data_IF_705942901989
#
_entry.id   IF_705942901989
#
_cell.length_a   1.000
_cell.length_b   1.000
_cell.length_c   1.000
_cell.angle_alpha   90.00
_cell.angle_beta   90.00
_cell.angle_gamma   90.00
#
_symmetry.space_group_name_H-M   'P 1'
#
loop_
_entity.id
_entity.type
_entity.pdbx_description
1 polymer ?
#
# COMPACT_ATOMS: atom_id res chain seq x y z
N UNK A 1 34.22 8.97 -9.32
CA UNK A 1 32.67 9.76 -9.03
C UNK A 1 32.00 9.66 -7.86
N UNK A 2 31.60 10.59 -7.53
CA UNK A 2 31.29 11.13 -6.04
C UNK A 2 29.57 10.56 -6.11
N UNK A 3 29.66 9.85 -4.74
CA UNK A 3 27.93 9.29 -4.65
C UNK A 3 27.13 10.79 -4.64
N UNK A 4 26.18 10.64 -5.32
CA UNK A 4 25.35 12.19 -5.03
C UNK A 4 24.81 11.83 -3.60
N UNK A 5 24.85 12.57 -2.55
CA UNK A 5 24.66 12.61 -1.26
C UNK A 5 23.11 13.05 -1.47
N UNK A 6 21.87 11.95 -2.08
CA UNK A 6 20.58 11.85 -1.61
C UNK A 6 20.20 12.96 -0.07
N UNK A 7 18.95 13.67 -0.12
CA UNK A 7 18.94 14.21 1.37
C UNK A 7 17.99 13.20 1.92
N UNK A 8 18.14 13.20 3.08
CA UNK A 8 17.73 12.13 3.90
C UNK A 8 16.12 12.72 3.41
N UNK A 9 15.86 13.53 3.42
CA UNK A 9 14.11 13.77 2.96
C UNK A 9 13.98 13.26 1.84
N UNK A 10 14.68 13.42 0.70
CA UNK A 10 14.35 13.03 -0.79
C UNK A 10 14.77 11.13 -0.76
N UNK A 11 15.49 10.79 0.27
CA UNK A 11 15.65 9.30 0.29
C UNK A 11 14.09 8.95 1.08
N UNK A 12 13.92 9.61 1.83
CA UNK A 12 12.46 9.45 3.02
C UNK A 12 11.21 9.18 2.28
N UNK A 13 11.52 10.17 0.88
CA UNK A 13 9.80 10.16 -0.03
C UNK A 13 9.83 9.18 -0.83
N UNK A 14 11.32 8.62 -1.13
CA UNK A 14 11.22 7.50 -2.05
C UNK A 14 10.76 6.03 -1.43
N UNK A 15 11.51 6.22 -0.20
CA UNK A 15 10.80 5.40 0.63
C UNK A 15 9.73 5.10 1.08
N UNK A 16 8.45 5.15 0.07
CA UNK A 16 7.12 4.46 0.69
C UNK A 16 6.96 3.01 1.11
N UNK A 17 7.33 2.91 2.13
CA UNK A 17 7.42 1.52 2.59
C UNK A 17 5.92 1.14 3.24
N UNK A 18 5.40 0.22 2.75
CA UNK A 18 4.14 -0.34 2.90
C UNK A 18 4.60 -1.60 3.66
N UNK A 19 2.92 -1.57 4.81
CA UNK A 19 3.30 -2.51 5.92
C UNK A 19 3.89 -3.79 5.35
N UNK A 20 4.02 -5.07 6.61
CA UNK A 20 4.49 -6.35 5.79
C UNK A 20 2.71 -7.13 5.42
N UNK A 21 1.89 -6.75 6.01
CA UNK A 21 0.50 -7.15 5.60
C UNK A 21 -0.10 -6.91 4.79
N UNK A 22 0.19 -5.65 4.28
CA UNK A 22 -0.58 -5.02 2.91
C UNK A 22 0.78 -5.70 1.98
N UNK A 23 2.13 -6.03 1.98
CA UNK A 23 2.94 -6.61 1.08
C UNK A 23 2.12 -8.21 0.89
N UNK A 24 2.00 -8.77 2.12
CA UNK A 24 1.52 -10.25 2.22
C UNK A 24 0.66 -10.21 1.00
N UNK A 25 -0.90 -9.68 1.25
CA UNK A 25 -2.16 -9.49 0.11
C UNK A 25 -1.69 -9.04 -0.97
N UNK A 26 -0.58 -7.94 -1.18
CA UNK A 26 -0.56 -7.51 -2.54
C UNK A 26 0.42 -8.71 -3.62
N UNK A 27 1.44 -8.86 -2.60
CA UNK A 27 2.09 -10.39 -3.95
C UNK A 27 0.99 -11.59 -3.83
N UNK A 28 -0.19 -11.74 -2.61
CA UNK A 28 -0.99 -12.98 -2.62
C UNK A 28 -1.51 -12.48 -3.95
N UNK A 29 -2.40 -11.42 -4.25
CA UNK A 29 -2.74 -10.85 -5.00
C UNK A 29 -2.39 -10.94 -6.90
N UNK A 30 -1.30 -10.57 -6.68
CA UNK A 30 -0.42 -10.45 -7.74
C UNK A 30 0.01 -11.38 -8.34
N UNK A 31 0.33 -12.39 -7.13
CA UNK A 31 0.82 -13.81 -8.39
C UNK A 31 -0.46 -14.68 -8.39
N UNK A 32 -1.54 -14.52 -7.95
CA UNK A 32 -2.35 -15.38 -8.44
C UNK A 32 -3.50 -14.45 -9.45
N UNK A 33 -3.41 -13.62 -9.62
CA UNK A 33 -3.90 -13.01 -10.98
C UNK A 33 -3.10 -12.55 -11.81
N UNK A 34 -1.68 -12.02 -12.00
CA UNK A 34 -0.97 -12.41 -13.04
C UNK A 34 -0.52 -13.34 -13.65
N UNK A 35 -0.42 -14.25 -12.98
CA UNK A 35 0.54 -15.94 -12.97
C UNK A 35 -0.58 -16.53 -13.06
N UNK A 36 -1.27 -17.01 -12.06
CA UNK A 36 -2.34 -18.19 -12.04
C UNK A 36 -3.22 -17.88 -12.82
N UNK A 37 -3.93 -16.92 -13.17
CA UNK A 37 -5.59 -16.48 -13.90
C UNK A 37 -4.78 -15.93 -15.13
N UNK A 38 -4.20 -14.75 -15.36
CA UNK A 38 -3.17 -13.91 -16.95
C UNK A 38 -2.81 -14.82 -17.12
N UNK A 39 -1.27 -15.43 -16.84
CA UNK A 39 -0.21 -16.12 -16.99
C UNK A 39 -0.47 -17.34 -17.92
N UNK A 40 -1.33 -18.33 -16.52
CA UNK A 40 -1.63 -19.74 -17.18
C UNK A 40 -3.11 -19.59 -18.39
N UNK A 41 -3.56 -18.93 -18.34
CA UNK A 41 -4.46 -18.78 -19.35
C UNK A 41 -4.61 -19.11 -21.10
N UNK A 42 -3.36 -18.69 -21.57
CA UNK A 42 -3.44 -18.84 -22.71
C UNK A 42 -2.73 -20.73 -23.31
N UNK A 43 -2.69 -21.27 -22.01
CA UNK A 43 -1.41 -22.66 -22.13
C UNK A 43 -2.86 -23.76 -21.81
N UNK A 44 -4.00 -23.18 -21.28
CA UNK A 44 -5.25 -24.22 -20.93
C UNK A 44 -6.44 -24.04 -21.57
N UNK A 45 -6.31 -22.96 -22.56
CA UNK A 45 -7.28 -22.72 -23.63
C UNK A 45 -6.41 -23.61 -24.84
N UNK A 46 -7.62 -24.07 -25.43
CA UNK A 46 -7.56 -24.53 -27.16
C UNK A 46 -6.85 -23.87 -28.24
N UNK A 47 -6.05 -24.63 -29.12
CA UNK A 47 -5.25 -26.09 -28.89
C UNK A 47 -4.41 -26.31 -27.89
N UNK A 48 -4.55 -27.24 -27.15
CA UNK A 48 -3.40 -27.13 -25.73
C UNK A 48 -2.37 -27.65 -26.95
N UNK A 49 -1.29 -27.42 -25.95
CA UNK A 49 0.72 -27.74 -26.53
C UNK A 49 1.19 -27.88 -25.12
N UNK A 50 1.19 -29.14 -25.13
CA UNK A 50 2.66 -29.65 -24.08
C UNK A 50 3.97 -28.67 -23.60
N UNK A 51 4.18 -28.62 -24.76
CA UNK A 51 5.78 -28.07 -24.73
C UNK A 51 5.74 -26.52 -24.44
N UNK A 52 4.37 -26.03 -24.53
CA UNK A 52 4.29 -24.38 -24.33
C UNK A 52 3.73 -24.55 -22.82
N UNK A 53 3.08 -25.07 -22.59
CA UNK A 53 2.32 -25.40 -20.90
C UNK A 53 3.55 -26.34 -19.73
N UNK A 54 4.42 -26.85 -20.13
CA UNK A 54 5.99 -26.95 -19.46
C UNK A 54 6.86 -26.53 -19.36
N UNK A 55 6.94 -25.01 -20.34
CA UNK A 55 7.72 -24.23 -20.55
C UNK A 55 7.26 -22.81 -19.61
N UNK A 56 5.84 -22.91 -20.15
CA UNK A 56 5.46 -21.56 -18.60
C UNK A 56 5.20 -22.28 -17.19
N UNK A 57 5.56 -23.81 -17.37
CA UNK A 57 4.96 -24.29 -15.97
C UNK A 57 6.01 -24.27 -14.89
N UNK A 58 7.49 -24.18 -15.53
CA UNK A 58 8.43 -24.04 -14.24
C UNK A 58 8.64 -22.82 -13.71
N UNK A 59 8.72 -21.42 -14.69
CA UNK A 59 8.91 -20.23 -14.07
C UNK A 59 7.55 -19.63 -13.13
N UNK A 60 6.20 -20.17 -13.38
CA UNK A 60 4.81 -19.99 -12.61
C UNK A 60 5.27 -20.54 -11.61
N UNK A 61 5.47 -22.08 -11.47
CA UNK A 61 5.80 -22.85 -10.11
C UNK A 61 6.98 -22.28 -9.26
N UNK A 62 7.76 -21.92 -9.49
CA UNK A 62 9.11 -20.63 -8.88
C UNK A 62 8.76 -19.48 -8.43
N UNK A 63 7.83 -19.10 -9.09
CA UNK A 63 7.00 -17.79 -8.20
C UNK A 63 6.14 -18.30 -7.38
N UNK A 64 5.40 -18.96 -7.31
CA UNK A 64 4.71 -19.59 -6.41
C UNK A 64 5.00 -20.15 -5.24
N UNK A 65 5.82 -20.95 -5.49
CA UNK A 65 6.87 -21.70 -4.11
C UNK A 65 7.10 -20.33 -3.77
N UNK A 66 8.33 -19.56 -4.31
CA UNK A 66 8.74 -17.80 -3.56
C UNK A 66 7.62 -17.05 -2.72
N UNK A 67 6.20 -17.06 -3.88
CA UNK A 67 5.53 -16.27 -2.92
C UNK A 67 4.94 -17.21 -1.53
N UNK A 68 5.11 -18.28 -1.67
CA UNK A 68 4.35 -19.22 -0.17
C UNK A 68 5.08 -18.67 0.99
N UNK A 69 6.95 -18.92 0.68
CA UNK A 69 7.65 -18.45 1.68
C UNK A 69 7.15 -16.51 1.76
N UNK A 70 6.55 -16.02 1.46
CA UNK A 70 6.17 -14.91 2.14
C UNK A 70 4.95 -14.16 2.40
N UNK A 71 3.94 -15.10 2.52
CA UNK A 71 2.64 -15.39 3.05
C UNK A 71 3.21 -16.15 3.99
N UNK A 72 3.86 -16.92 4.28
CA UNK A 72 4.05 -17.28 5.81
C UNK A 72 4.75 -16.10 6.83
N UNK A 73 5.96 -16.01 6.10
CA UNK A 73 6.94 -15.21 7.00
C UNK A 73 7.44 -13.54 6.46
N UNK A 74 5.76 -13.14 6.36
CA UNK A 74 5.80 -11.28 5.64
C UNK A 74 7.26 -10.57 6.66
N UNK A 75 7.04 -10.49 7.85
CA UNK A 75 7.78 -9.54 9.01
C UNK A 75 9.35 -10.26 8.50
N UNK A 76 9.83 -11.12 8.25
CA UNK A 76 11.16 -11.46 7.81
C UNK A 76 11.54 -11.45 6.71
N UNK A 77 10.85 -10.96 5.90
CA UNK A 77 10.89 -10.96 3.96
C UNK A 77 11.08 -9.19 3.53
N UNK A 78 10.53 -8.70 4.91
CA UNK A 78 9.72 -7.13 4.21
C UNK A 78 11.21 -6.20 3.03
N UNK A 79 12.30 -6.33 3.27
CA UNK A 79 13.32 -6.33 2.78
C UNK A 79 13.43 -6.45 1.19
N UNK A 80 13.48 -8.10 1.06
CA UNK A 80 13.42 -8.82 0.04
C UNK A 80 11.98 -8.38 -0.94
N UNK A 81 10.95 -7.75 -0.35
CA UNK A 81 9.58 -7.98 -1.22
C UNK A 81 9.68 -7.14 -2.29
N UNK A 82 10.17 -6.04 -2.54
CA UNK A 82 10.57 -5.30 -3.64
C UNK A 82 11.65 -6.11 -4.57
N UNK A 83 12.22 -6.87 -4.37
CA UNK A 83 12.99 -8.52 -5.33
C UNK A 83 12.15 -9.22 -6.01
N UNK A 84 11.10 -9.58 -4.84
CA UNK A 84 9.99 -10.53 -5.41
C UNK A 84 9.13 -9.60 -6.42
N UNK A 85 8.90 -8.31 -6.44
CA UNK A 85 7.97 -7.40 -7.80
C UNK A 85 8.80 -7.58 -8.79
N UNK A 86 10.28 -7.10 -8.25
CA UNK A 86 10.85 -7.41 -9.53
C UNK A 86 11.22 -8.73 -10.44
N UNK A 87 11.41 -9.79 -9.56
CA UNK A 87 11.18 -11.23 -10.14
C UNK A 87 10.09 -11.14 -10.69
N UNK A 88 8.54 -11.04 -10.16
CA UNK A 88 7.31 -11.24 -10.81
C UNK A 88 7.13 -10.44 -11.90
N UNK A 89 7.75 -9.18 -12.12
CA UNK A 89 7.50 -8.97 -13.53
C UNK A 89 8.02 -9.50 -14.81
N UNK A 90 9.56 -9.80 -14.18
CA UNK A 90 10.25 -10.65 -15.24
C UNK A 90 9.34 -11.95 -15.72
N UNK A 91 8.87 -12.96 -14.42
CA UNK A 91 7.65 -13.93 -15.05
C UNK A 91 7.02 -13.81 -15.96
N UNK A 92 5.82 -12.94 -15.35
CA UNK A 92 5.20 -12.23 -16.16
C UNK A 92 5.33 -11.89 -17.68
N UNK A 93 6.27 -11.08 -17.55
CA UNK A 93 6.58 -10.77 -19.14
C UNK A 93 7.08 -11.83 -19.99
N UNK A 94 7.79 -12.76 -19.60
CA UNK A 94 7.92 -14.09 -19.99
C UNK A 94 6.73 -14.64 -20.21
N UNK A 95 5.68 -14.99 -19.25
CA UNK A 95 4.52 -16.22 -19.79
C UNK A 95 3.50 -15.70 -20.99
N UNK A 96 3.64 -14.45 -20.96
CA UNK A 96 3.19 -13.54 -21.38
C UNK A 96 3.49 -13.25 -23.17
N UNK A 97 4.52 -12.92 -23.35
CA UNK A 97 5.13 -13.27 -24.53
C UNK A 97 5.10 -14.91 -24.48
N UNK A 98 5.38 -16.10 -24.37
CA UNK A 98 5.32 -17.27 -24.12
C UNK A 98 3.97 -17.73 -24.84
N UNK A 99 2.89 -17.16 -24.14
CA UNK A 99 1.51 -17.46 -24.84
C UNK A 99 1.19 -16.58 -25.87
N UNK A 100 1.75 -15.48 -26.64
CA UNK A 100 1.45 -14.89 -27.26
C UNK A 100 2.02 -15.79 -28.65
N UNK A 101 3.57 -16.40 -28.27
CA UNK A 101 4.11 -17.33 -29.35
C UNK A 101 3.10 -18.53 -29.72
N UNK A 102 2.54 -18.88 -28.71
CA UNK A 102 1.45 -20.25 -28.75
C UNK A 102 0.42 -19.95 -29.29
N UNK A 103 0.17 -18.57 -29.78
CA UNK A 103 -1.61 -18.09 -30.21
C UNK A 103 -0.78 -18.06 -31.50
N UNK A 104 0.06 -17.39 -32.06
CA UNK A 104 1.09 -17.35 -33.31
C UNK A 104 1.05 -18.56 -33.85
N UNK A 105 1.82 -19.40 -33.46
CA UNK A 105 2.33 -21.05 -33.49
C UNK A 105 1.36 -21.68 -34.01
N UNK A 106 0.49 -21.90 -32.65
CA UNK A 106 -0.51 -22.71 -32.63
C UNK A 106 -1.97 -22.67 -32.80
N UNK A 107 -2.78 -21.24 -32.99
CA UNK A 107 -4.13 -20.74 -33.25
C UNK A 107 -4.02 -20.07 -34.35
N UNK A 108 -2.51 -19.54 -34.88
CA UNK A 108 -2.84 -18.92 -36.56
C UNK A 108 -1.91 -19.91 -37.47
N UNK A 109 -1.15 -21.02 -36.97
CA UNK A 109 -0.58 -21.45 -38.01
C UNK A 109 1.05 -21.11 -38.64
N UNK A 110 1.44 -20.34 -37.88
CA UNK A 110 2.19 -19.28 -38.43
C UNK A 110 3.88 -20.67 -38.50
N UNK A 111 4.51 -19.96 -39.56
CA UNK A 111 5.55 -21.44 -40.05
C UNK A 111 7.56 -20.70 -39.96
N UNK A 112 7.92 -21.38 -39.70
CA UNK A 112 9.11 -20.83 -39.22
C UNK A 112 9.53 -20.19 -38.36
N UNK A 113 10.62 -19.98 -37.26
CA UNK A 113 11.10 -19.37 -36.59
C UNK A 113 11.15 -17.52 -36.31
N UNK A 114 11.02 -16.96 -37.40
CA UNK A 114 11.28 -15.57 -37.92
C UNK A 114 10.00 -14.69 -36.20
N UNK A 115 8.92 -15.33 -36.07
CA UNK A 115 8.43 -14.57 -34.88
C UNK A 115 8.44 -14.95 -33.71
N UNK A 116 9.31 -16.35 -33.31
CA UNK A 116 9.85 -16.30 -31.89
C UNK A 116 11.34 -15.28 -31.86
N UNK A 117 11.99 -15.20 -33.12
CA UNK A 117 12.93 -14.16 -33.00
C UNK A 117 12.89 -12.69 -32.68
N UNK A 118 11.53 -12.74 -33.20
CA UNK A 118 10.97 -11.19 -33.13
C UNK A 118 10.47 -10.65 -31.98
N UNK A 119 9.73 -11.95 -31.24
CA UNK A 119 9.29 -11.66 -30.06
C UNK A 119 10.13 -11.81 -28.97
N UNK A 120 11.08 -12.48 -29.10
CA UNK A 120 12.36 -12.46 -28.25
C UNK A 120 13.07 -11.50 -27.33
N UNK A 121 13.40 -10.55 -29.32
CA UNK A 121 13.79 -9.34 -29.30
C UNK A 121 13.23 -8.30 -28.66
N UNK A 122 11.66 -8.49 -28.77
CA UNK A 122 10.95 -7.62 -28.17
C UNK A 122 11.11 -7.24 -26.50
N UNK A 123 11.13 -8.67 -25.95
CA UNK A 123 10.84 -8.55 -24.59
C UNK A 123 12.03 -8.48 -24.43
N UNK A 124 12.99 -9.14 -24.78
CA UNK A 124 14.32 -8.59 -24.38
C UNK A 124 14.18 -6.34 -24.36
N UNK A 125 13.76 -6.11 -25.39
CA UNK A 125 14.22 -4.99 -25.56
C UNK A 125 13.28 -3.98 -24.68
N UNK A 126 12.23 -4.52 -24.62
CA UNK A 126 11.29 -3.77 -23.59
C UNK A 126 11.83 -3.97 -21.78
N UNK A 127 11.95 -5.11 -21.80
CA UNK A 127 12.60 -5.53 -20.04
C UNK A 127 13.72 -4.68 -20.13
N UNK A 128 14.31 -4.37 -20.77
CA UNK A 128 15.79 -3.60 -20.55
C UNK A 128 15.39 -1.66 -20.83
N UNK A 129 14.36 -1.47 -21.43
CA UNK A 129 13.94 -0.20 -21.55
C UNK A 129 12.96 0.42 -20.28
N UNK A 130 11.93 -0.54 -19.86
CA UNK A 130 11.48 -0.25 -19.07
C UNK A 130 12.22 -0.25 -17.59
N UNK A 131 13.46 -1.12 -17.11
CA UNK A 131 14.46 -0.97 -16.17
C UNK A 131 14.93 0.46 -16.06
N UNK A 132 15.64 0.81 -17.44
CA UNK A 132 16.08 2.04 -17.57
C UNK A 132 15.11 3.11 -17.55
N UNK A 133 13.77 3.26 -17.79
CA UNK A 133 13.13 4.10 -17.65
C UNK A 133 12.78 4.61 -16.58
N UNK A 134 12.41 3.43 -15.86
CA UNK A 134 11.58 3.52 -14.00
C UNK A 134 13.07 4.00 -13.45
N UNK A 135 13.64 3.64 -13.71
CA UNK A 135 15.10 4.26 -12.90
C UNK A 135 15.63 5.55 -13.06
N UNK A 136 15.04 6.15 -14.47
CA UNK A 136 15.31 7.62 -14.83
C UNK A 136 14.08 8.22 -14.28
N UNK A 137 12.64 7.43 -14.29
CA UNK A 137 11.82 8.93 -13.64
C UNK A 137 11.64 8.61 -12.24
N UNK A 138 12.25 7.88 -11.57
CA UNK A 138 12.50 7.67 -9.76
C UNK A 138 13.88 8.80 -9.66
N UNK A 139 14.82 8.49 -10.50
CA UNK A 139 15.67 9.97 -10.30
C UNK A 139 15.39 11.07 -10.67
N UNK A 140 14.54 11.48 -11.14
CA UNK A 140 14.08 12.70 -11.70
C UNK A 140 12.83 13.06 -10.97
N UNK A 141 12.34 12.64 -10.45
CA UNK A 141 11.14 12.87 -9.32
C UNK A 141 11.56 13.21 -8.46
N UNK A 142 12.08 14.96 -8.51
CA UNK A 142 12.04 15.52 -7.42
C UNK A 142 10.91 14.98 -6.23
N UNK A 143 11.45 14.14 -5.06
CA UNK A 143 10.31 13.69 -4.07
C UNK A 143 9.34 15.21 -3.24
N UNK A 144 8.96 16.07 -3.58
CA UNK A 144 8.70 17.29 -2.79
C UNK A 144 7.33 16.28 -2.15
N UNK A 145 6.97 15.90 -1.18
CA UNK A 145 6.59 15.74 -0.32
C UNK A 145 5.48 16.87 0.32
N UNK A 146 4.13 17.13 -0.47
CA UNK A 146 3.29 18.00 0.44
C UNK A 146 2.47 17.24 1.31
N UNK A 147 2.40 17.34 2.50
CA UNK A 147 2.11 16.34 3.71
C UNK A 147 0.17 16.39 3.66
N UNK A 148 -0.44 16.83 2.75
CA UNK A 148 -1.35 16.68 2.38
C UNK A 148 -2.60 15.81 1.08
N UNK A 149 -0.96 15.07 0.50
CA UNK A 149 -2.15 13.97 -0.71
C UNK A 149 -2.06 12.29 0.50
N UNK A 150 -3.26 12.68 0.93
CA UNK A 150 -4.13 11.18 1.04
C UNK A 150 -4.59 11.05 -0.34
N UNK A 151 -4.48 9.61 -0.77
CA UNK A 151 -5.58 8.69 -1.17
C UNK A 151 -6.12 9.67 -2.60
N UNK A 152 -5.32 9.94 -3.57
CA UNK A 152 -5.62 10.14 -5.26
C UNK A 152 -5.07 9.04 -5.34
N UNK A 153 -6.05 7.93 -5.84
CA UNK A 153 -5.45 6.80 -7.10
C UNK A 153 -4.75 7.16 -7.84
N UNK A 154 -3.71 7.36 -7.97
CA UNK A 154 -2.53 7.15 -9.08
C UNK A 154 -3.46 7.10 -10.41
N UNK A 155 -3.43 7.90 -11.23
CA UNK A 155 -4.19 7.67 -12.97
C UNK A 155 -3.55 6.49 -13.62
N UNK A 156 -2.30 5.82 -13.38
CA UNK A 156 -2.23 4.45 -13.67
C UNK A 156 -2.87 3.05 -12.43
N UNK A 157 -2.86 3.55 -11.33
CA UNK A 157 -4.26 2.31 -10.77
C UNK A 157 -5.98 2.49 -11.15
N UNK A 158 -6.10 3.79 -11.37
CA UNK A 158 -7.21 3.93 -12.18
C UNK A 158 -7.69 3.78 -14.03
N UNK A 159 -6.20 3.38 -14.41
CA UNK A 159 -6.28 2.64 -15.74
C UNK A 159 -6.40 0.93 -15.67
N UNK A 160 -5.43 0.68 -14.46
CA UNK A 160 -5.23 -0.61 -14.00
C UNK A 160 -6.49 -1.27 -13.54
N UNK A 161 -7.52 -0.54 -13.26
CA UNK A 161 -8.54 -1.25 -12.23
C UNK A 161 -9.85 -1.01 -13.64
N UNK A 162 -9.54 0.05 -14.87
CA UNK A 162 -10.39 0.32 -15.89
C UNK A 162 -10.33 -0.86 -16.49
N UNK A 163 -9.01 -1.05 -16.86
CA UNK A 163 -8.55 -2.57 -17.50
C UNK A 163 -8.81 -3.83 -17.00
N UNK A 164 -9.00 -4.22 -16.01
CA UNK A 164 -9.58 -5.27 -15.33
C UNK A 164 -10.97 -5.44 -15.20
N UNK A 165 -12.01 -4.27 -15.48
CA UNK A 165 -13.08 -4.47 -15.57
C UNK A 165 -13.50 -4.75 -16.10
N UNK A 166 -12.83 -3.51 -17.92
CA UNK A 166 -13.17 -3.66 -19.20
C UNK A 166 -12.92 -5.22 -19.72
N UNK A 167 -11.27 -5.76 -19.34
CA UNK A 167 -11.04 -7.12 -19.92
C UNK A 167 -11.33 -7.86 -19.70
N UNK A 168 -11.95 -8.29 -18.68
CA UNK A 168 -12.68 -9.43 -17.74
C UNK A 168 -13.72 -9.90 -18.45
N UNK A 169 -14.89 -9.34 -18.82
CA UNK A 169 -16.54 -9.57 -19.46
C UNK A 169 -16.25 -10.17 -20.87
N UNK A 170 -15.19 -9.41 -21.56
CA UNK A 170 -14.72 -9.71 -22.91
C UNK A 170 -13.84 -11.32 -22.98
N UNK A 171 -13.27 -11.53 -21.77
CA UNK A 171 -12.23 -12.76 -21.64
C UNK A 171 -13.08 -13.79 -21.51
N UNK A 172 -14.63 -13.41 -20.71
CA UNK A 172 -15.31 -14.54 -20.62
C UNK A 172 -16.50 -15.29 -21.51
N UNK A 173 -17.00 -14.03 -21.99
CA UNK A 173 -17.73 -13.97 -23.71
C UNK A 173 -16.64 -14.68 -24.69
N UNK A 174 -15.25 -14.65 -24.60
CA UNK A 174 -14.49 -14.78 -25.71
C UNK A 174 -14.29 -17.23 -25.46
N UNK A 175 -14.78 -17.33 -24.12
CA UNK A 175 -14.49 -18.80 -24.22
C UNK A 175 -15.33 -19.57 -24.60
N UNK A 176 -16.87 -18.92 -25.22
CA UNK A 176 -17.96 -19.84 -26.01
C UNK A 176 -17.87 -19.75 -27.33
N UNK A 177 -16.35 -19.24 -28.11
CA UNK A 177 -16.31 -19.59 -29.59
C UNK A 177 -14.93 -19.17 -29.76
N UNK A 178 -13.91 -19.92 -29.72
CA UNK A 178 -12.36 -19.70 -30.37
C UNK A 178 -12.73 -19.60 -31.46
N UNK A 179 -12.81 -19.21 -32.08
CA UNK A 179 -12.33 -18.73 -33.77
C UNK A 179 -11.12 -17.77 -33.58
N UNK A 180 -10.36 -17.76 -35.12
CA UNK A 180 -9.29 -16.73 -35.58
C UNK A 180 -8.94 -15.79 -34.92
N UNK A 181 -10.23 -15.02 -35.44
CA UNK A 181 -10.71 -13.71 -34.35
C UNK A 181 -10.19 -13.64 -32.98
N UNK A 182 -10.73 -14.18 -32.28
CA UNK A 182 -10.22 -14.33 -30.42
C UNK A 182 -9.00 -14.68 -30.09
N UNK A 183 -7.74 -14.73 -31.07
CA UNK A 183 -6.26 -15.10 -30.76
C UNK A 183 -6.05 -13.65 -31.40
N UNK A 184 -6.07 -12.83 -32.11
CA UNK A 184 -5.48 -11.03 -32.14
C UNK A 184 -6.31 -10.81 -30.84
N UNK A 185 -7.12 -10.95 -30.13
CA UNK A 185 -7.91 -10.19 -29.34
C UNK A 185 -6.82 -10.39 -28.11
N UNK A 186 -6.86 -11.40 -27.53
CA UNK A 186 -6.03 -12.15 -26.53
C UNK A 186 -4.39 -12.01 -26.80
N UNK A 187 -3.60 -11.89 -27.83
CA UNK A 187 -2.40 -10.95 -28.57
C UNK A 187 -2.38 -10.06 -28.19
N UNK A 188 -3.54 -8.81 -28.44
CA UNK A 188 -3.33 -7.36 -27.77
C UNK A 188 -3.40 -7.33 -26.41
N UNK A 189 -4.22 -8.43 -25.56
CA UNK A 189 -4.80 -7.82 -24.19
C UNK A 189 -3.11 -8.59 -22.88
N UNK A 190 -2.55 -9.46 -23.80
CA UNK A 190 -1.54 -10.38 -23.00
C UNK A 190 -0.82 -9.18 -23.47
N UNK A 191 0.02 -8.66 -24.54
CA UNK A 191 0.87 -7.73 -24.84
C UNK A 191 0.66 -6.36 -24.09
N UNK A 192 -0.47 -5.46 -23.84
CA UNK A 192 -1.18 -4.78 -22.76
C UNK A 192 -0.98 -5.11 -22.03
N UNK A 193 -1.03 -6.22 -20.93
CA UNK A 193 -0.94 -7.09 -19.53
C UNK A 193 0.96 -6.72 -19.39
N UNK A 194 1.50 -7.13 -20.50
CA UNK A 194 3.05 -7.12 -20.52
C UNK A 194 3.55 -6.11 -20.25
N UNK A 195 2.92 -4.72 -20.38
CA UNK A 195 3.42 -3.50 -20.20
C UNK A 195 2.91 -3.32 -18.65
N UNK A 196 1.95 -3.13 -18.96
CA UNK A 196 1.80 -2.89 -17.16
C UNK A 196 2.51 -3.75 -16.08
N UNK A 197 2.52 -5.20 -16.31
CA UNK A 197 3.57 -6.16 -15.24
C UNK A 197 5.12 -4.93 -15.72
N UNK A 198 5.62 -4.81 -16.69
CA UNK A 198 6.98 -4.23 -16.82
C UNK A 198 7.00 -3.14 -16.14
N UNK A 199 6.21 -2.19 -15.40
CA UNK A 199 6.18 -1.40 -14.40
C UNK A 199 7.02 -1.60 -13.02
N UNK A 200 6.75 -2.75 -12.76
CA UNK A 200 7.21 -3.39 -11.68
C UNK A 200 8.64 -4.03 -11.39
N UNK A 201 9.55 -3.94 -12.78
CA UNK A 201 10.75 -4.10 -12.85
C UNK A 201 11.71 -2.65 -12.00
N UNK A 202 10.90 -1.41 -11.80
CA UNK A 202 11.60 -0.53 -11.00
C UNK A 202 11.52 -1.08 -9.90
N UNK A 203 11.05 -2.05 -9.38
CA UNK A 203 11.52 -2.57 -7.90
C UNK A 203 12.69 -3.39 -7.55
N UNK A 204 13.25 -3.71 -8.64
CA UNK A 204 14.60 -4.05 -8.47
C UNK A 204 15.72 -2.90 -7.89
N UNK A 205 15.20 -1.46 -8.19
CA UNK A 205 16.05 -0.90 -7.95
C UNK A 205 15.76 0.12 -6.88
N UNK A 206 14.40 -0.25 -6.60
CA UNK A 206 13.88 0.40 -4.92
C UNK A 206 14.66 -0.83 -3.85
N UNK A 207 14.47 -2.18 -4.50
CA UNK A 207 15.49 -3.33 -3.23
C UNK A 207 16.80 -2.63 -3.03
N UNK A 208 17.83 -2.63 -4.56
CA UNK A 208 19.15 -2.30 -4.38
C UNK A 208 19.44 -0.88 -3.64
N UNK A 209 18.84 -0.17 -3.64
CA UNK A 209 18.47 1.31 -2.80
C UNK A 209 18.63 0.97 -1.40
N UNK A 210 16.98 0.26 -0.94
CA UNK A 210 16.95 0.14 0.49
C UNK A 210 17.92 -0.69 1.17
N UNK A 211 19.11 -2.09 0.67
CA UNK A 211 19.77 -2.82 0.36
C UNK A 211 21.10 -1.97 1.00
N UNK A 212 21.54 -0.97 0.26
CA UNK A 212 22.59 -0.25 -0.02
C UNK A 212 22.55 0.53 1.36
N UNK A 213 21.41 1.28 1.83
CA UNK A 213 21.04 2.54 2.97
C UNK A 213 20.12 1.86 4.12
N UNK A 214 20.37 0.76 4.33
CA UNK A 214 19.67 0.08 5.35
C UNK A 214 19.44 0.95 6.51
N UNK A 215 20.60 1.93 7.12
CA UNK A 215 21.10 2.77 8.53
C UNK A 215 19.61 3.98 8.29
N UNK A 216 19.53 4.52 6.71
CA UNK A 216 18.72 5.59 7.04
C UNK A 216 17.33 4.76 7.06
N UNK A 217 17.28 3.58 6.44
CA UNK A 217 15.85 2.85 6.64
C UNK A 217 15.47 2.69 8.30
N UNK A 218 16.11 1.96 8.70
CA UNK A 218 15.83 2.05 9.99
C UNK A 218 15.65 3.08 10.97
N UNK A 219 16.72 3.93 10.96
CA UNK A 219 16.44 5.39 10.94
C UNK A 219 15.01 5.72 11.06
N UNK A 220 14.57 5.96 9.86
CA UNK A 220 13.21 6.18 9.46
C UNK A 220 11.66 5.32 9.97
N UNK A 221 12.21 4.14 9.85
CA UNK A 221 11.60 3.02 10.22
C UNK A 221 11.83 1.70 10.90
N UNK A 222 11.90 2.27 12.37
CA UNK A 222 12.52 1.62 13.46
C UNK A 222 12.07 0.36 13.48
N UNK A 223 10.45 -0.01 13.11
CA UNK A 223 10.18 -1.69 13.19
C UNK A 223 10.61 -2.32 11.88
N UNK A 224 10.95 -1.55 10.65
CA UNK A 224 11.53 -1.77 9.50
C UNK A 224 12.34 -3.71 9.48
N UNK A 225 12.10 -4.77 9.28
CA UNK A 225 12.45 -6.59 9.49
C UNK A 225 12.55 -6.58 10.66
N UNK A 226 11.94 -6.08 11.67
CA UNK A 226 11.89 -6.58 12.97
C UNK A 226 10.63 -7.24 13.30
N UNK A 227 10.77 -8.55 13.68
CA UNK A 227 9.77 -9.50 14.24
C UNK A 227 8.70 -9.46 14.42
N UNK A 228 7.67 -9.70 14.40
CA UNK A 228 6.34 -9.22 14.78
C UNK A 228 6.01 -9.08 16.43
N UNK A 229 6.73 -10.00 16.96
CA UNK A 229 6.57 -10.02 18.65
C UNK A 229 7.81 -8.94 18.82
N UNK A 230 9.38 -8.19 18.53
CA UNK A 230 9.60 -7.29 18.94
C UNK A 230 9.49 -5.95 18.45
N UNK A 231 8.62 -5.59 17.25
CA UNK A 231 8.48 -4.62 16.72
C UNK A 231 7.72 -3.83 17.94
N UNK A 232 8.27 -2.63 18.53
CA UNK A 232 7.39 -1.46 19.55
C UNK A 232 6.32 -1.49 19.24
N UNK A 233 5.38 -1.87 19.52
CA UNK A 233 4.13 -0.66 19.59
C UNK A 233 4.53 0.70 19.17
N UNK A 234 4.23 1.37 18.31
CA UNK A 234 3.90 2.57 17.82
C UNK A 234 3.70 3.20 18.91
N UNK A 235 4.87 4.06 19.21
CA UNK A 235 4.85 5.20 20.25
C UNK A 235 3.46 5.76 20.25
N UNK A 236 3.12 6.09 21.61
CA UNK A 236 1.92 6.30 22.48
C UNK A 236 1.34 7.98 21.23
N UNK A 237 0.16 7.72 20.62
CA UNK A 237 -0.01 9.01 20.07
C UNK A 237 -0.89 10.27 20.93
N UNK A 238 -0.65 11.16 21.56
CA UNK A 238 -1.37 11.75 22.19
C UNK A 238 -2.78 12.48 21.17
N UNK A 239 -4.01 12.27 21.86
CA UNK A 239 -5.00 13.26 21.47
C UNK A 239 -5.45 13.99 22.41
N UNK A 240 -5.39 15.65 21.66
CA UNK A 240 -6.13 16.40 22.66
C UNK A 240 -7.58 16.90 22.14
N UNK A 241 -8.26 16.48 23.35
CA UNK A 241 -9.65 17.20 23.01
C UNK A 241 -9.58 18.67 23.73
N UNK A 242 -10.82 19.59 23.31
CA UNK A 242 -10.95 21.47 23.51
C UNK A 242 -12.15 21.03 23.86
N UNK A 243 -12.45 21.54 25.06
CA UNK A 243 -13.62 21.30 25.34
C UNK A 243 -14.24 23.17 26.21
N UNK A 244 -14.99 23.72 25.31
CA UNK A 244 -15.00 24.75 25.82
C UNK A 244 -16.94 24.97 25.92
N UNK A 245 -17.20 25.98 26.93
CA UNK A 245 -18.63 25.92 27.16
C UNK A 245 -19.26 27.01 26.03
N UNK A 246 -19.68 26.91 24.90
CA UNK A 246 -19.95 27.63 24.08
C UNK A 246 -19.91 27.46 22.41
N UNK A 247 -20.04 27.99 21.83
CA UNK A 247 -18.95 28.28 20.52
C UNK A 247 -17.81 28.61 20.67
N UNK A 248 -16.83 27.93 19.80
CA UNK A 248 -15.98 27.93 19.60
C UNK A 248 -15.34 28.07 17.87
N UNK A 249 -14.93 29.46 18.04
CA UNK A 249 -14.76 29.61 16.41
C UNK A 249 -13.95 29.35 15.99
N UNK A 250 -13.91 29.01 14.54
CA UNK A 250 -13.04 28.13 13.84
C UNK A 250 -11.55 29.02 14.05
N UNK A 251 -11.31 30.19 13.93
CA UNK A 251 -10.29 30.70 14.10
C UNK A 251 -9.62 30.15 15.51
N UNK A 252 -10.64 29.88 16.12
CA UNK A 252 -9.84 29.80 17.81
C UNK A 252 -9.50 28.17 17.63
N UNK A 253 -10.12 27.72 16.91
CA UNK A 253 -10.01 25.80 16.80
C UNK A 253 -8.32 25.93 16.10
N UNK A 254 -8.37 26.73 14.69
CA UNK A 254 -7.08 26.80 14.14
C UNK A 254 -6.10 27.00 14.30
N UNK A 255 -5.93 27.74 15.51
CA UNK A 255 -4.95 28.37 16.17
C UNK A 255 -4.14 27.25 17.30
N UNK A 256 -5.16 26.34 17.80
CA UNK A 256 -5.08 25.32 18.37
C UNK A 256 -4.28 23.84 18.12
N UNK A 257 -4.93 23.99 16.62
CA UNK A 257 -4.37 22.99 16.04
C UNK A 257 -3.63 22.93 15.09
N UNK A 258 -2.87 24.63 14.87
CA UNK A 258 -1.96 25.08 14.32
C UNK A 258 -0.72 24.69 15.45
N UNK A 259 -0.97 25.21 16.86
CA UNK A 259 -0.26 24.93 17.92
C UNK A 259 0.41 23.70 18.64
N UNK A 260 -0.75 22.91 18.32
CA UNK A 260 -0.25 21.52 18.94
C UNK A 260 -0.16 20.79 17.74
N UNK A 261 -0.93 21.03 16.94
CA UNK A 261 -0.24 19.81 15.83
C UNK A 261 0.84 20.28 15.26
N UNK A 262 1.77 21.00 15.75
CA UNK A 262 2.95 20.88 15.77
C UNK A 262 4.03 19.74 15.92
N UNK A 263 3.55 19.27 16.99
CA UNK A 263 4.30 17.88 17.64
C UNK A 263 3.90 16.82 17.33
N UNK A 264 4.86 16.08 17.05
CA UNK A 264 5.15 14.61 16.34
C UNK A 264 4.44 13.69 17.25
N UNK A 265 4.23 13.59 18.55
CA UNK A 265 3.47 12.77 19.09
C UNK A 265 1.73 13.19 19.41
N UNK A 266 1.47 14.14 18.50
CA UNK A 266 0.32 14.48 18.66
C UNK A 266 -0.45 14.48 17.14
N UNK A 267 -1.56 13.39 17.60
CA UNK A 267 -2.10 12.68 16.62
C UNK A 267 -3.44 13.47 15.93
N UNK A 268 -4.16 14.02 16.83
CA UNK A 268 -5.55 14.51 16.82
C UNK A 268 -5.50 16.02 18.08
N UNK A 269 -6.30 16.39 17.17
CA UNK A 269 -6.71 18.22 18.14
C UNK A 269 -8.29 18.02 17.64
N UNK A 270 -9.24 17.79 18.17
CA UNK A 270 -10.57 18.04 17.93
C UNK A 270 -11.40 18.92 19.38
N UNK A 271 -12.39 19.57 18.89
CA UNK A 271 -13.48 20.03 19.72
C UNK A 271 -14.15 19.05 20.27
N UNK A 272 -15.11 18.36 21.39
CA UNK A 272 -15.56 17.82 22.19
C UNK A 272 -16.60 18.32 22.84
N UNK A 273 -17.96 18.03 22.15
CA UNK A 273 -18.92 19.25 22.54
C UNK A 273 -20.03 18.78 24.47
N UNK A 274 -19.24 17.05 24.88
CA UNK A 274 -19.62 16.65 25.40
C UNK A 274 -18.97 15.45 26.03
N UNK A 275 -17.77 15.68 26.48
CA UNK A 275 -17.74 14.02 27.25
C UNK A 275 -18.77 13.73 28.28
N UNK A 276 -19.66 13.13 28.32
CA UNK A 276 -19.76 12.73 30.06
C UNK A 276 -18.33 12.10 30.33
N UNK A 277 -17.55 12.87 30.72
CA UNK A 277 -16.66 12.43 31.53
C UNK A 277 -17.15 12.64 33.75
N UNK A 278 -17.43 11.15 33.74
CA UNK A 278 -17.97 10.79 34.73
C UNK A 278 -17.70 11.46 36.16
N UNK A 279 -17.60 12.39 36.74
CA UNK A 279 -17.45 13.69 37.21
C UNK A 279 -16.65 13.05 38.31
N UNK A 280 -15.97 12.43 39.02
CA UNK A 280 -15.24 11.91 40.47
C UNK A 280 -14.28 11.80 40.28
N UNK A 281 -13.22 11.97 38.86
CA UNK A 281 -11.86 11.73 39.25
C UNK A 281 -10.48 13.01 38.69
N UNK A 282 -11.69 13.98 38.11
CA UNK A 282 -11.05 15.11 37.56
C UNK A 282 -11.17 16.52 38.52
N UNK A 283 -10.26 16.37 39.58
CA UNK A 283 -10.47 17.72 40.56
C UNK A 283 -9.81 19.00 39.80
N UNK A 284 -10.71 20.18 39.80
CA UNK A 284 -10.50 21.74 39.92
C UNK A 284 -10.91 22.30 38.29
N UNK A 285 -12.21 22.13 38.63
CA UNK A 285 -13.07 22.74 37.64
C UNK A 285 -12.36 24.69 37.37
N UNK A 286 -12.25 24.89 38.53
CA UNK A 286 -11.26 26.17 38.55
C UNK A 286 -10.43 26.71 37.62
N UNK A 287 -9.51 25.47 37.22
CA UNK A 287 -8.73 26.30 36.39
C UNK A 287 -8.91 26.18 34.69
N UNK A 288 -9.75 26.02 34.21
CA UNK A 288 -10.52 25.87 33.30
C UNK A 288 -11.57 27.08 32.02
N UNK A 289 -11.23 27.82 32.29
CA UNK A 289 -12.03 29.12 31.91
C UNK A 289 -11.25 30.03 30.75
N UNK A 290 -10.75 29.88 29.85
CA UNK A 290 -12.33 29.88 28.81
C UNK A 290 -12.44 28.66 27.96
N UNK A 291 -11.26 27.92 28.26
CA UNK A 291 -11.18 26.52 27.44
C UNK A 291 -10.43 25.78 28.20
N UNK A 292 -10.61 24.49 28.36
CA UNK A 292 -10.31 22.96 28.47
C UNK A 292 -9.51 22.26 27.71
N UNK A 293 -8.45 22.25 27.58
CA UNK A 293 -7.17 20.69 27.24
C UNK A 293 -7.40 19.65 27.52
N UNK A 294 -7.45 18.31 27.38
CA UNK A 294 -7.33 17.63 27.81
C UNK A 294 -6.63 16.52 26.90
N UNK A 295 -5.55 16.40 27.14
CA UNK A 295 -4.33 15.39 26.85
C UNK A 295 -4.79 14.12 27.15
N UNK A 296 -4.94 12.90 25.69
CA UNK A 296 -5.57 11.82 26.18
C UNK A 296 -4.10 10.59 25.03
N UNK A 297 -3.59 9.79 26.53
CA UNK A 297 -2.49 8.75 25.53
C UNK A 297 -3.23 8.16 24.92
N UNK A 298 -3.31 7.80 23.79
CA UNK A 298 -3.96 6.71 23.07
C UNK A 298 -3.03 5.88 22.48
N UNK A 299 -2.94 4.69 23.10
CA UNK A 299 -2.20 3.17 21.85
C UNK A 299 -3.33 3.02 20.52
N UNK A 300 -2.53 3.41 19.39
CA UNK A 300 -3.11 3.09 18.35
C UNK A 300 -3.32 1.65 18.05
N UNK A 301 -2.84 0.74 19.17
CA UNK A 301 -3.30 -1.14 18.93
C UNK A 301 -4.86 -1.09 19.31
N UNK A 302 -5.23 0.06 20.12
CA UNK A 302 -6.86 -0.25 20.52
C UNK A 302 -7.81 0.82 20.10
N UNK A 303 -7.28 2.04 18.68
CA UNK A 303 -8.10 2.00 18.14
C UNK A 303 -8.54 0.71 17.31
N UNK A 304 -7.25 0.14 16.13
CA UNK A 304 -7.07 -1.16 15.68
C UNK A 304 -7.88 -1.81 15.52
N UNK A 305 -7.85 -2.36 17.52
CA UNK A 305 -8.79 -3.70 18.19
C UNK A 305 -10.14 -3.52 17.60
N UNK A 306 -10.74 -2.12 18.19
CA UNK A 306 -12.13 -2.02 18.09
C UNK A 306 -12.29 -1.42 16.33
N UNK A 307 -11.58 -0.56 15.80
CA UNK A 307 -12.10 -1.01 14.35
C UNK A 307 -12.40 -2.76 14.07
N UNK A 308 -11.56 -3.68 14.52
CA UNK A 308 -11.70 -4.77 13.57
C UNK A 308 -13.13 -5.36 14.50
N UNK A 309 -13.24 -5.27 16.31
CA UNK A 309 -14.21 -5.73 16.48
C UNK A 309 -15.37 -4.98 16.09
N UNK A 310 -15.44 -3.75 15.56
CA UNK A 310 -16.80 -3.28 14.61
C UNK A 310 -17.14 -3.66 13.41
N UNK A 311 -15.83 -4.08 12.50
CA UNK A 311 -16.16 -4.63 11.43
C UNK A 311 -16.57 -6.20 11.25
N UNK A 312 -16.42 -7.17 12.32
CA UNK A 312 -16.64 -8.21 13.19
C UNK A 312 -18.06 -8.20 13.60
N UNK A 313 -18.84 -7.42 13.97
CA UNK A 313 -20.09 -7.03 13.98
C UNK A 313 -20.73 -6.54 12.98
N UNK A 314 -20.23 -5.69 12.03
CA UNK A 314 -21.07 -5.47 11.39
C UNK A 314 -21.01 -6.03 9.83
N UNK A 315 -20.07 -6.87 9.68
CA UNK A 315 -19.51 -7.27 8.15
C UNK A 315 -20.63 -8.06 7.49
N UNK A 316 -21.63 -8.71 8.10
CA UNK A 316 -22.94 -9.14 7.71
C UNK A 316 -24.12 -7.78 7.38
N UNK A 317 -23.98 -7.07 8.44
CA UNK A 317 -25.15 -5.64 7.80
C UNK A 317 -24.39 -5.26 6.46
N UNK A 318 -23.25 -4.92 6.29
CA UNK A 318 -22.83 -4.28 5.08
C UNK A 318 -21.89 -5.04 4.22
N UNK A 319 -22.36 -6.15 3.81
CA UNK A 319 -21.87 -7.11 2.96
C UNK A 319 -21.23 -6.98 1.20
N UNK A 320 -22.48 -6.10 1.53
CA UNK A 320 -22.90 -5.97 -0.24
C UNK A 320 -22.37 -4.58 -0.49
N UNK A 321 -22.87 -3.54 0.48
CA UNK A 321 -22.64 -1.92 0.32
C UNK A 321 -20.95 -1.38 0.84
N UNK A 322 -20.39 -1.98 2.18
CA UNK A 322 -19.15 -1.48 2.47
C UNK A 322 -19.62 -0.67 3.66
N UNK A 323 -18.46 -1.15 4.52
CA UNK A 323 -19.01 -0.43 5.84
C UNK A 323 -18.89 1.27 5.61
N UNK A 324 -19.51 2.69 5.93
CA UNK A 324 -19.68 4.24 5.75
C UNK A 324 -18.29 4.42 6.33
N UNK A 325 -17.43 5.65 5.67
CA UNK A 325 -16.57 5.75 6.76
C UNK A 325 -17.03 6.95 8.08
N UNK A 326 -17.77 7.35 8.19
CA UNK A 326 -18.50 7.88 9.28
C UNK A 326 -18.92 6.79 10.44
N UNK A 327 -18.56 5.30 9.95
CA UNK A 327 -18.88 4.71 10.84
C UNK A 327 -17.41 3.95 11.63
N UNK A 328 -16.41 4.36 10.51
CA UNK A 328 -15.17 3.90 11.28
C UNK A 328 -14.86 5.50 11.85
N UNK A 329 -14.88 7.02 11.84
CA UNK A 329 -14.51 7.94 12.47
C UNK A 329 -15.44 8.03 13.52
N UNK A 330 -16.40 7.46 14.14
CA UNK A 330 -17.31 7.05 15.18
C UNK A 330 -16.49 6.33 15.94
N UNK A 331 -15.91 5.08 15.66
CA UNK A 331 -15.06 3.94 16.55
C UNK A 331 -13.90 4.68 16.83
N UNK A 332 -13.40 5.36 15.70
CA UNK A 332 -11.99 6.43 16.08
C UNK A 332 -11.92 7.61 16.94
N UNK A 333 -12.85 8.58 16.97
CA UNK A 333 -13.19 9.53 17.94
C UNK A 333 -13.74 9.13 19.37
N UNK A 334 -14.37 7.43 19.10
CA UNK A 334 -14.74 6.81 20.74
C UNK A 334 -13.55 6.70 21.23
N UNK A 335 -12.36 6.30 20.60
CA UNK A 335 -11.31 5.61 21.22
C UNK A 335 -9.89 6.70 21.44
N UNK A 336 -10.49 7.27 20.32
CA UNK A 336 -9.10 8.89 20.83
C UNK A 336 -9.75 9.91 21.88
N UNK A 337 -11.09 9.40 21.95
CA UNK A 337 -11.52 10.91 22.94
C UNK A 337 -12.20 9.81 24.28
N UNK A 338 -11.70 8.49 24.65
CA UNK A 338 -11.97 7.83 25.66
C UNK A 338 -11.21 8.42 26.82
N UNK A 339 -12.59 9.14 28.09
CA UNK A 339 -11.95 9.28 28.91
C UNK A 339 -10.90 8.72 30.28
N UNK A 340 -11.27 8.04 30.22
CA UNK A 340 -10.24 6.88 30.29
C UNK A 340 -8.67 6.73 30.18
N UNK A 341 -8.64 7.33 28.67
CA UNK A 341 -7.15 7.72 28.42
C UNK A 341 -6.56 8.90 28.90
N UNK A 342 -7.34 9.73 29.15
CA UNK A 342 -7.02 11.12 29.71
C UNK A 342 -5.52 11.10 30.56
N UNK A 343 -4.16 11.44 30.39
CA UNK A 343 -3.28 11.88 31.23
C UNK A 343 -2.83 12.99 31.76
N UNK A 344 -3.62 14.28 30.75
CA UNK A 344 -3.11 15.44 31.80
C UNK A 344 -4.39 16.43 31.07
N UNK A 345 -4.64 17.63 32.01
CA UNK A 345 -5.73 18.24 31.71
C UNK A 345 -5.04 20.09 31.96
N UNK A 346 -5.36 20.62 30.95
CA UNK A 346 -5.22 22.52 31.98
C UNK A 346 -6.00 23.17 30.67
N UNK A 347 -6.30 24.81 31.36
CA UNK A 347 -7.09 25.31 30.41
C UNK A 347 -5.84 26.58 29.53
N UNK A 348 -4.50 26.13 30.41
CA UNK A 348 -3.42 26.71 29.00
C UNK A 348 -2.91 26.01 28.24
N UNK A 349 -2.59 26.41 27.02
CA UNK A 349 -2.06 25.90 26.13
C UNK A 349 -0.49 25.84 26.58
N UNK A 350 0.34 26.42 27.55
CA UNK A 350 1.72 26.50 27.63
C UNK A 350 1.90 25.33 28.24
N UNK A 351 0.93 24.89 29.11
CA UNK A 351 1.00 23.82 30.28
C UNK A 351 0.93 22.24 29.45
N UNK A 352 0.12 22.32 28.80
CA UNK A 352 -0.18 21.17 27.75
C UNK A 352 1.02 20.84 26.82
N UNK A 353 1.43 21.91 26.47
CA UNK A 353 3.22 22.08 25.71
C UNK A 353 3.89 21.51 26.06
N UNK A 354 4.30 22.29 28.11
CA UNK A 354 5.29 21.41 28.38
C UNK A 354 5.13 19.95 29.00
N UNK A 355 3.76 19.94 28.76
CA UNK A 355 3.39 18.03 28.90
C UNK A 355 3.99 17.25 27.77
N UNK A 356 3.01 17.79 26.80
CA UNK A 356 3.66 16.82 25.46
C UNK A 356 5.41 16.66 25.10
N UNK A 357 6.18 18.31 25.71
CA UNK A 357 7.50 18.42 25.15
C UNK A 357 8.20 17.53 26.54
N UNK A 358 8.14 17.10 27.58
CA UNK A 358 8.77 16.24 28.71
C UNK A 358 8.09 15.22 27.97
N UNK A 359 6.99 14.19 27.89
CA UNK A 359 7.00 12.85 27.48
C UNK A 359 7.58 12.47 26.13
N UNK A 360 8.35 13.63 25.14
CA UNK A 360 9.04 13.27 24.33
C UNK A 360 10.40 13.43 23.97
N UNK A 361 11.11 13.39 25.49
CA UNK A 361 12.66 13.24 26.38
C UNK A 361 12.70 11.86 26.11
#
# INVERSE_FOLDING_TARGET
>A
MGKPIVSDNEALAYLRMTTPKENQNSIFFMVLFFVDIIGFFPYLVGPFSLTFFLAALLPGMAINVWMLVYVLTPYKLEGSYDLLLGCLSIVCSYLYWLGIEKFIYVNLGAEGNSFFWIGLFILIFLTTFFYFFTRYYVKKGKYKRKRTDRQHLSGFEIVISAAIVIGMPQLLDSMSFFKVQNAYLLIVLLGFMSIITLFLIGSFHKYHFIKNNQDLVRKAFTNYQVLKKERKAVKEDYSVAVIKEGNLTHEEMKVLTDELGEFSNVSSVKKVTSLKLDQEDFHNEENCKPFCLVVMNVEQGQIDKEIKKMVRIKRWKYFFIGIPEEEYEKVEDRVLFDPRNAVFQSGDIADVRGFLLNEMR
#
